data_IF_438897514785
#
_entry.id   IF_438897514785
#
_cell.length_a   1.000
_cell.length_b   1.000
_cell.length_c   1.000
_cell.angle_alpha   90.00
_cell.angle_beta   90.00
_cell.angle_gamma   90.00
#
_symmetry.space_group_name_H-M   'P 1'
#
loop_
_entity.id
_entity.type
_entity.pdbx_description
1 polymer ?
#
# COMPACT_ATOMS: atom_id res chain seq x y z
N UNK A 1 0.36 -13.79 -7.55
CA UNK A 1 1.28 -12.86 -7.13
C UNK A 1 1.28 -12.67 -5.70
N UNK A 2 2.84 -12.43 -5.06
CA UNK A 2 2.59 -12.14 -3.69
C UNK A 2 3.12 -11.12 -3.05
N UNK A 3 2.65 -10.23 -2.62
CA UNK A 3 2.42 -8.94 -2.20
C UNK A 3 3.30 -8.96 -0.58
N UNK A 4 4.34 -7.46 -0.51
CA UNK A 4 4.77 -7.31 1.08
C UNK A 4 4.10 -6.48 1.59
N UNK A 5 3.40 -6.41 2.57
CA UNK A 5 2.86 -5.85 3.47
C UNK A 5 3.67 -4.15 3.55
N UNK A 6 3.52 -3.37 3.53
CA UNK A 6 4.11 -1.51 3.37
C UNK A 6 3.58 -0.86 4.88
N UNK A 7 4.36 -0.94 5.47
CA UNK A 7 3.66 0.28 7.17
C UNK A 7 3.74 1.36 6.60
N UNK A 8 4.44 2.01 5.37
CA UNK A 8 4.03 3.62 5.14
C UNK A 8 3.59 3.59 3.37
N UNK A 9 3.09 4.38 3.28
CA UNK A 9 2.29 5.24 1.85
C UNK A 9 2.74 6.75 1.62
N UNK A 10 2.41 6.71 0.40
CA UNK A 10 2.43 8.21 0.20
C UNK A 10 0.41 8.39 0.04
N UNK A 11 0.39 9.35 0.13
CA UNK A 11 -1.21 10.09 0.12
C UNK A 11 -1.19 10.48 -1.09
N UNK A 12 -2.32 11.49 -1.39
CA UNK A 12 -2.54 12.25 -2.90
C UNK A 12 -1.95 13.66 -2.91
N UNK A 13 -1.39 14.24 -1.84
CA UNK A 13 -0.44 15.44 -1.68
C UNK A 13 0.67 15.03 -1.88
N UNK A 14 0.90 13.95 -1.44
CA UNK A 14 2.79 13.82 -1.23
C UNK A 14 3.10 13.16 -0.37
N UNK A 15 2.29 13.14 0.79
CA UNK A 15 3.20 13.08 2.06
C UNK A 15 2.85 11.79 2.45
N UNK A 16 4.24 11.31 3.21
CA UNK A 16 4.50 10.23 3.66
C UNK A 16 3.29 9.72 5.03
N UNK A 17 2.83 8.58 5.26
CA UNK A 17 2.22 8.42 6.28
C UNK A 17 1.76 7.17 6.66
N UNK A 18 2.02 6.85 7.76
CA UNK A 18 2.16 5.62 8.40
C UNK A 18 0.79 4.85 8.61
N UNK A 19 0.97 3.23 8.53
CA UNK A 19 -0.19 3.03 8.42
C UNK A 19 -1.09 2.91 9.81
N UNK A 20 -0.04 2.92 10.79
CA UNK A 20 -0.50 2.99 12.41
C UNK A 20 -1.21 3.93 12.62
N UNK A 21 -1.14 4.83 12.09
CA UNK A 21 -1.87 6.21 12.28
C UNK A 21 -3.47 5.89 12.08
N UNK A 22 -3.55 5.17 11.53
CA UNK A 22 -5.12 5.06 10.59
C UNK A 22 -6.37 4.26 11.79
N UNK A 23 -6.96 4.78 12.44
CA UNK A 23 -8.08 3.98 13.17
C UNK A 23 -8.78 3.64 12.70
N UNK A 24 -9.67 4.11 11.17
CA UNK A 24 -10.32 4.00 10.50
C UNK A 24 -10.04 3.52 8.81
N UNK A 25 -10.98 3.35 7.81
CA UNK A 25 -10.67 2.98 6.99
C UNK A 25 -10.24 4.48 6.30
N UNK A 26 -9.25 4.68 5.68
CA UNK A 26 -8.83 6.56 4.76
C UNK A 26 -9.57 6.31 3.55
N UNK A 27 -10.12 7.55 2.85
CA UNK A 27 -10.90 7.83 1.80
C UNK A 27 -10.13 8.44 0.87
N UNK A 28 -8.30 8.73 1.19
CA UNK A 28 -7.80 9.31 1.03
C UNK A 28 -7.16 8.13 -0.46
N UNK A 29 -6.60 8.93 -1.57
CA UNK A 29 -5.66 7.89 -2.68
C UNK A 29 -4.35 7.75 -2.18
N UNK A 30 -4.18 6.34 -1.72
CA UNK A 30 -2.61 6.34 -1.23
C UNK A 30 -1.82 5.34 -2.16
N UNK A 31 -0.72 5.77 -2.03
CA UNK A 31 0.20 5.22 -3.42
C UNK A 31 1.76 4.62 -2.53
N UNK A 32 2.10 3.25 -2.99
CA UNK A 32 3.29 2.80 -2.99
C UNK A 32 4.89 4.08 -2.83
N UNK A 33 5.23 4.14 -2.19
CA UNK A 33 6.14 5.05 -2.62
C UNK A 33 7.43 4.35 -3.60
N UNK A 34 7.12 3.11 -3.63
CA UNK A 34 8.63 3.02 -4.69
C UNK A 34 7.54 2.93 -6.34
N UNK A 35 6.74 2.36 -6.24
CA UNK A 35 6.03 2.15 -7.75
C UNK A 35 5.36 3.30 -8.37
N UNK A 36 4.93 4.19 -7.57
CA UNK A 36 3.55 5.38 -6.92
C UNK A 36 2.33 4.62 -8.02
N UNK A 37 1.69 2.79 -7.64
CA UNK A 37 0.36 2.18 -7.80
C UNK A 37 -0.37 2.67 -6.16
N UNK A 38 -1.23 2.18 -6.78
CA UNK A 38 -2.26 2.43 -5.98
C UNK A 38 -2.31 1.34 -4.84
N UNK A 39 -2.41 1.85 -3.19
CA UNK A 39 -2.46 1.03 -2.46
C UNK A 39 -3.51 0.97 -1.71
N UNK A 40 -3.83 -0.18 -1.28
CA UNK A 40 -5.06 0.18 -0.02
C UNK A 40 -4.68 0.04 1.72
N UNK A 41 -5.16 0.60 2.73
CA UNK A 41 -5.08 0.74 3.89
C UNK A 41 -6.28 -0.71 4.13
N UNK A 42 -5.24 -1.52 4.72
CA UNK A 42 -5.69 -2.91 5.60
C UNK A 42 -5.53 -2.54 6.92
N UNK A 43 -6.79 -2.75 7.44
CA UNK A 43 -7.08 -2.32 9.08
C UNK A 43 -6.75 -3.92 9.93
N UNK A 44 -6.12 -3.72 10.46
CA UNK A 44 -5.43 -5.15 11.19
C UNK A 44 -6.62 -5.08 12.78
N UNK A 45 -7.01 -6.54 12.87
CA UNK A 45 -7.98 -6.72 13.77
C UNK A 45 -6.31 -6.97 14.84
N UNK A 46 -6.93 -6.94 16.32
CA UNK A 46 -6.63 -7.94 17.46
C UNK A 46 -4.93 -7.59 17.59
N UNK A 47 -4.52 -6.77 17.80
CA UNK A 47 -2.77 -5.70 17.70
C UNK A 47 -2.09 -6.26 16.72
N UNK A 48 -2.36 -6.94 16.01
CA UNK A 48 -1.17 -6.71 14.60
C UNK A 48 -1.57 -5.44 13.79
N UNK A 49 -0.17 -4.69 13.54
CA UNK A 49 0.21 -3.51 13.04
C UNK A 49 -0.77 -3.35 11.74
N UNK A 50 -1.31 -2.30 11.38
CA UNK A 50 -1.84 -2.10 10.19
C UNK A 50 -1.27 -2.04 9.03
N UNK A 51 -1.40 -2.16 8.17
CA UNK A 51 -0.74 -2.11 6.51
C UNK A 51 -1.18 -1.78 5.74
N UNK A 52 -0.47 -1.49 4.20
CA UNK A 52 -0.62 -1.12 2.96
C UNK A 52 -0.35 -2.57 2.15
N UNK A 53 -1.00 -2.86 0.95
CA UNK A 53 -0.80 -3.67 0.15
C UNK A 53 -1.85 -2.81 -1.30
N UNK A 54 -0.85 -2.93 -2.42
CA UNK A 54 -1.24 -2.70 -3.96
C UNK A 54 -2.75 -3.16 -3.96
N UNK A 55 -3.75 -2.16 -4.67
CA UNK A 55 -4.56 -2.40 -5.01
C UNK A 55 -4.16 -3.57 -6.62
N UNK A 56 -4.31 -4.66 -6.60
CA UNK A 56 -4.41 -5.71 -7.37
C UNK A 56 -5.50 -5.44 -9.22
N UNK A 57 -6.62 -4.24 -8.56
CA UNK A 57 -7.43 -4.15 -9.45
C UNK A 57 -6.70 -2.66 -10.65
N UNK A 58 -5.80 -1.76 -9.66
CA UNK A 58 -4.90 -0.67 -10.63
C UNK A 58 -3.73 -0.79 -10.86
N UNK A 59 -3.20 -2.36 -10.76
CA UNK A 59 -1.81 -2.52 -11.16
C UNK A 59 -1.58 -3.18 -12.19
N UNK A 60 -0.60 -2.38 -12.69
CA UNK A 60 -0.56 -2.40 -14.37
C UNK A 60 1.11 -3.48 -14.17
N UNK A 61 0.92 -4.48 -15.60
CA UNK A 61 2.55 -5.32 -15.60
C UNK A 61 3.42 -5.00 -15.64
N UNK A 62 3.76 -3.48 -15.35
CA UNK A 62 4.72 -2.90 -15.60
C UNK A 62 5.33 -2.28 -14.11
N UNK A 63 4.15 -1.90 -13.55
CA UNK A 63 5.00 -1.77 -12.38
C UNK A 63 5.02 -3.06 -10.75
N UNK A 64 4.96 -4.58 -11.67
CA UNK A 64 4.79 -5.56 -10.97
C UNK A 64 6.54 -5.82 -11.08
N UNK A 65 7.27 -5.13 -11.83
CA UNK A 65 8.57 -5.45 -12.53
C UNK A 65 9.24 -4.48 -11.34
N UNK A 66 8.81 -3.34 -11.02
CA UNK A 66 9.78 -2.01 -10.86
C UNK A 66 9.57 -2.24 -8.84
N UNK A 67 8.35 -2.09 -8.21
CA UNK A 67 8.14 -2.73 -7.08
C UNK A 67 8.95 -3.63 -6.13
N UNK A 68 9.65 -3.34 -5.18
CA UNK A 68 9.98 -4.21 -4.20
C UNK A 68 9.02 -5.30 -3.85
N UNK A 69 8.05 -4.38 -3.65
CA UNK A 69 7.12 -4.99 -2.62
C UNK A 69 5.55 -6.00 -2.95
N UNK A 70 6.18 -5.93 -4.15
CA UNK A 70 5.59 -7.25 -5.14
C UNK A 70 6.44 -8.32 -5.96
N UNK A 71 6.41 -9.93 -5.71
CA UNK A 71 6.57 -10.43 -6.39
C UNK A 71 5.68 -11.35 -7.77
N UNK A 72 6.18 -11.51 -8.33
CA UNK A 72 6.02 -11.92 -9.31
C UNK A 72 6.37 -13.44 -9.48
N UNK A 73 5.50 -14.23 -9.75
CA UNK A 73 5.75 -15.72 -9.15
C UNK A 73 6.16 -16.61 -10.37
#
# INVERSE_FOLDING_TARGET
MKQQPAKCAVDEWGNLVNAEDFRSPSFWKLYCFHCKSPVVLVLAPNGQASHFLHDETFMASADFIACPNVECS
#
